data_IF_727234069993
#
_entry.id   IF_727234069993
#
_cell.length_a   1.000
_cell.length_b   1.000
_cell.length_c   1.000
_cell.angle_alpha   90.00
_cell.angle_beta   90.00
_cell.angle_gamma   90.00
#
_symmetry.space_group_name_H-M   'P 1'
#
loop_
_entity.id
_entity.type
_entity.pdbx_description
1 polymer ?
#
# COMPACT_ATOMS: atom_id res chain seq x y z
N UNK A 1 -13.83 -25.26 38.60
CA UNK A 1 -14.38 -25.42 37.00
C UNK A 1 -13.69 -24.82 35.99
N UNK A 2 -13.64 -23.43 36.20
CA UNK A 2 -13.03 -22.58 35.44
C UNK A 2 -11.73 -22.68 34.72
N UNK A 3 -10.91 -22.90 35.66
CA UNK A 3 -9.20 -23.19 35.68
C UNK A 3 -9.14 -24.47 34.79
N UNK A 4 -10.06 -25.59 34.74
CA UNK A 4 -9.48 -26.89 33.12
C UNK A 4 -10.33 -26.32 32.25
N UNK A 5 -11.11 -25.42 32.17
CA UNK A 5 -11.50 -24.92 30.70
C UNK A 5 -10.54 -24.18 30.06
N UNK A 6 -10.20 -23.20 30.61
CA UNK A 6 -8.88 -22.53 30.42
C UNK A 6 -7.59 -23.37 30.06
N UNK A 7 -7.20 -24.62 30.52
CA UNK A 7 -6.31 -25.91 30.52
C UNK A 7 -6.51 -26.15 29.10
N UNK A 8 -7.83 -26.69 29.27
CA UNK A 8 -8.06 -27.50 27.75
C UNK A 8 -8.60 -26.51 26.88
N UNK A 9 -8.76 -25.44 26.23
CA UNK A 9 -8.94 -24.32 25.69
C UNK A 9 -7.59 -23.81 25.37
N UNK A 10 -6.37 -23.98 25.92
CA UNK A 10 -5.00 -23.84 26.03
C UNK A 10 -4.75 -24.72 25.00
N UNK A 11 -4.61 -26.17 25.49
CA UNK A 11 -4.44 -27.16 24.59
C UNK A 11 -4.82 -27.18 23.27
N UNK A 12 -6.37 -27.37 23.51
CA UNK A 12 -6.86 -27.21 21.72
C UNK A 12 -6.67 -26.40 21.29
N UNK A 13 -6.57 -25.19 21.56
CA UNK A 13 -6.44 -24.00 20.65
C UNK A 13 -4.90 -24.33 19.90
N UNK A 14 -4.18 -24.36 20.96
CA UNK A 14 -2.81 -24.55 20.56
C UNK A 14 -2.24 -25.17 19.40
N UNK A 15 -3.21 -26.77 19.67
CA UNK A 15 -2.65 -27.88 18.87
C UNK A 15 -3.53 -27.28 17.43
N UNK A 16 -5.29 -27.22 17.60
CA UNK A 16 -6.13 -26.76 16.53
C UNK A 16 -5.24 -25.84 15.13
N UNK A 17 -5.07 -24.56 16.15
CA UNK A 17 -4.19 -23.40 15.02
C UNK A 17 -2.70 -24.04 14.70
N UNK A 18 -2.07 -25.03 15.22
CA UNK A 18 -1.11 -26.25 14.54
C UNK A 18 -1.24 -26.60 13.06
N UNK A 19 -2.71 -27.22 13.52
CA UNK A 19 -2.97 -28.03 12.27
C UNK A 19 -2.89 -27.20 11.31
N UNK A 20 -2.67 -28.41 10.14
CA UNK A 20 -2.14 -28.10 8.37
C UNK A 20 -3.94 -27.87 7.81
N UNK A 21 -4.47 -28.47 8.41
CA UNK A 21 -5.92 -28.07 8.40
C UNK A 21 -7.24 -26.46 8.37
N UNK A 22 -6.32 -26.43 9.42
CA UNK A 22 -6.82 -24.79 10.15
C UNK A 22 -6.10 -23.94 9.35
N UNK A 23 -4.83 -24.04 9.24
CA UNK A 23 -4.24 -22.95 8.29
C UNK A 23 -4.90 -23.50 7.29
N UNK A 24 -5.30 -24.39 6.32
CA UNK A 24 -5.94 -24.53 4.86
C UNK A 24 -6.98 -23.99 5.01
N UNK A 25 -8.12 -24.31 6.15
CA UNK A 25 -9.33 -23.53 5.93
C UNK A 25 -9.28 -22.38 6.24
N UNK A 26 -8.25 -21.30 7.19
CA UNK A 26 -8.31 -19.95 7.12
C UNK A 26 -7.55 -19.18 6.40
N UNK A 27 -6.41 -19.76 5.25
CA UNK A 27 -6.27 -19.58 3.95
C UNK A 27 -7.35 -19.69 3.30
N UNK A 28 -8.50 -20.57 3.15
CA UNK A 28 -9.62 -20.50 1.94
C UNK A 28 -10.65 -19.97 2.39
N UNK A 29 -10.81 -19.63 3.51
CA UNK A 29 -11.65 -18.34 4.00
C UNK A 29 -11.46 -16.82 3.75
N UNK A 30 -9.98 -16.36 4.41
CA UNK A 30 -9.28 -15.45 3.51
C UNK A 30 -9.44 -14.80 2.01
N UNK A 31 -9.31 -16.49 1.32
CA UNK A 31 -9.08 -16.23 -0.57
C UNK A 31 -10.54 -15.71 -0.73
N UNK A 32 -11.46 -16.28 0.29
CA UNK A 32 -13.04 -16.24 -0.27
C UNK A 32 -13.71 -14.89 0.00
N UNK A 33 -13.10 -14.44 1.74
CA UNK A 33 -13.10 -12.55 1.81
C UNK A 33 -12.44 -11.76 0.82
N UNK A 34 -11.70 -12.21 0.64
CA UNK A 34 -10.66 -10.94 -0.71
C UNK A 34 -11.34 -10.82 -1.78
N UNK A 35 -11.89 -12.31 -2.38
CA UNK A 35 -12.46 -12.57 -3.59
C UNK A 35 -14.26 -11.85 -3.60
N UNK A 36 -14.86 -11.88 -2.42
CA UNK A 36 -15.99 -11.12 -1.97
C UNK A 36 -15.92 -9.69 -2.51
N UNK A 37 -14.19 -8.71 -1.74
CA UNK A 37 -14.30 -7.69 -1.66
C UNK A 37 -13.53 -6.85 -3.47
N UNK A 38 -12.84 -8.10 -4.53
CA UNK A 38 -12.79 -7.97 -5.41
C UNK A 38 -14.38 -7.53 -6.09
N UNK A 39 -15.01 -8.55 -6.02
CA UNK A 39 -16.74 -8.69 -6.69
C UNK A 39 -17.25 -6.95 -6.58
N UNK A 40 -17.51 -6.71 -5.25
CA UNK A 40 -17.93 -5.69 -4.75
C UNK A 40 -17.22 -4.30 -5.76
N UNK A 41 -15.52 -3.86 -5.24
CA UNK A 41 -15.21 -2.98 -6.49
C UNK A 41 -15.37 -2.97 -7.71
N UNK A 42 -15.88 -4.34 -8.45
CA UNK A 42 -15.87 -4.33 -9.75
C UNK A 42 -17.29 -4.30 -9.61
N UNK A 43 -18.26 -4.42 -8.62
CA UNK A 43 -19.25 -4.02 -8.89
C UNK A 43 -19.83 -2.34 -8.72
N UNK A 44 -18.60 -1.60 -8.06
CA UNK A 44 -19.17 -0.17 -7.90
C UNK A 44 -18.07 0.48 -9.09
N UNK A 45 -16.74 0.01 -9.63
CA UNK A 45 -16.57 0.51 -10.80
C UNK A 45 -17.29 0.61 -12.41
N UNK A 46 -18.26 -0.49 -12.05
CA UNK A 46 -19.39 -1.02 -13.52
C UNK A 46 -20.31 0.14 -12.74
N UNK A 47 -20.79 0.62 -12.08
CA UNK A 47 -21.44 1.37 -11.59
C UNK A 47 -21.07 3.04 -11.98
N UNK A 48 -19.90 3.61 -11.62
CA UNK A 48 -18.92 4.82 -11.79
C UNK A 48 -18.94 4.85 -13.66
N UNK A 49 -18.70 4.01 -14.02
CA UNK A 49 -18.68 3.68 -15.26
C UNK A 49 -20.05 4.23 -16.07
N UNK A 50 -20.72 3.55 -15.31
CA UNK A 50 -22.16 3.38 -15.93
C UNK A 50 -22.57 5.28 -15.80
N UNK A 51 -22.22 6.01 -14.57
CA UNK A 51 -22.84 6.93 -14.75
C UNK A 51 -21.64 8.29 -15.22
N UNK A 52 -20.69 7.62 -15.99
CA UNK A 52 -19.48 8.46 -16.50
C UNK A 52 -18.36 9.12 -15.71
N UNK A 53 -18.62 8.45 -14.23
CA UNK A 53 -17.46 8.68 -13.51
C UNK A 53 -16.67 7.80 -13.22
N UNK A 54 -14.45 8.66 -13.08
CA UNK A 54 -13.77 7.36 -13.23
C UNK A 54 -13.93 7.00 -11.68
N UNK A 55 -13.09 5.62 -12.16
CA UNK A 55 -12.84 4.96 -10.79
C UNK A 55 -11.18 5.51 -10.24
N UNK A 56 -11.65 4.80 -8.79
CA UNK A 56 -10.43 5.32 -8.25
C UNK A 56 -9.19 4.64 -8.64
N UNK A 57 -8.96 3.29 -9.28
CA UNK A 57 -7.96 2.44 -9.62
C UNK A 57 -7.38 3.46 -10.72
N UNK A 58 -8.37 3.89 -11.90
CA UNK A 58 -8.26 4.77 -12.88
C UNK A 58 -7.51 6.39 -12.92
N UNK A 59 -7.84 6.49 -11.35
CA UNK A 59 -7.09 8.26 -11.05
C UNK A 59 -5.91 7.79 -10.42
N UNK A 60 -5.86 6.43 -10.34
CA UNK A 60 -4.44 6.39 -10.08
C UNK A 60 -2.87 5.47 -11.00
N UNK A 61 -3.70 5.31 -11.79
CA UNK A 61 -2.95 5.07 -12.83
C UNK A 61 -2.81 6.19 -14.07
N UNK A 62 -3.39 7.19 -14.11
CA UNK A 62 -3.28 8.06 -15.08
C UNK A 62 -2.27 8.98 -13.92
N UNK A 63 -2.44 9.17 -12.59
CA UNK A 63 -1.08 9.61 -11.85
C UNK A 63 0.11 9.36 -12.22
N UNK A 64 0.22 8.06 -12.21
CA UNK A 64 1.26 7.45 -12.40
C UNK A 64 1.97 7.73 -14.08
N UNK A 65 0.96 8.07 -14.58
CA UNK A 65 1.39 8.01 -16.33
C UNK A 65 1.85 9.57 -15.97
N UNK A 66 1.19 10.51 -15.57
CA UNK A 66 1.62 12.09 -15.04
C UNK A 66 2.70 12.11 -14.81
N UNK A 67 3.09 11.43 -13.73
CA UNK A 67 4.37 11.59 -12.75
C UNK A 67 5.51 10.65 -13.83
N UNK A 68 5.27 9.72 -14.64
CA UNK A 68 6.52 9.57 -15.95
C UNK A 68 6.57 10.63 -16.72
N UNK A 69 5.46 11.08 -17.01
CA UNK A 69 5.20 12.72 -18.20
C UNK A 69 6.50 13.38 -17.39
N UNK A 70 6.12 13.88 -16.06
CA UNK A 70 6.91 15.35 -15.54
C UNK A 70 8.55 15.05 -15.29
N UNK A 71 8.58 13.33 -14.88
CA UNK A 71 9.85 13.14 -14.79
C UNK A 71 10.43 13.18 -15.92
N UNK A 72 10.04 13.05 -17.18
CA UNK A 72 10.68 12.66 -18.72
C UNK A 72 10.98 14.11 -18.95
N UNK A 73 10.25 15.30 -18.95
CA UNK A 73 10.24 16.84 -19.03
C UNK A 73 11.62 17.48 -18.45
N UNK A 74 11.34 16.72 -16.43
CA UNK A 74 12.49 17.29 -15.60
C UNK A 74 14.18 17.08 -16.58
N UNK A 75 13.60 16.00 -17.45
CA UNK A 75 15.27 15.21 -18.00
C UNK A 75 15.50 15.97 -19.13
N UNK A 76 14.47 16.50 -19.88
CA UNK A 76 14.95 17.30 -20.99
C UNK A 76 15.25 18.46 -20.64
N UNK A 77 14.92 19.36 -19.73
CA UNK A 77 14.98 20.80 -19.07
C UNK A 77 16.11 20.67 -18.58
N UNK A 78 16.36 19.42 -18.11
CA UNK A 78 18.43 18.76 -17.57
C UNK A 78 19.23 18.86 -18.22
N UNK A 79 18.99 18.23 -19.64
CA UNK A 79 19.71 18.36 -20.72
C UNK A 79 19.52 19.83 -21.37
N UNK A 80 18.81 20.22 -21.45
CA UNK A 80 18.42 21.44 -22.01
C UNK A 80 19.49 22.59 -21.61
N UNK A 81 19.29 22.73 -20.51
CA UNK A 81 19.81 23.45 -19.10
C UNK A 81 21.49 23.20 -19.46
N UNK A 82 21.97 22.40 -19.12
CA UNK A 82 23.35 21.92 -19.29
C UNK A 82 23.93 22.32 -20.91
N UNK A 83 23.26 21.87 -21.76
CA UNK A 83 23.66 22.61 -23.26
C UNK A 83 23.82 23.96 -23.41
N UNK A 84 22.87 24.93 -22.32
CA UNK A 84 23.04 26.21 -22.49
C UNK A 84 23.96 26.64 -21.54
N UNK A 85 24.65 25.59 -20.98
CA UNK A 85 25.54 26.20 -19.69
C UNK A 85 24.52 26.97 -18.57
N UNK A 86 23.56 26.52 -18.41
CA UNK A 86 22.42 27.27 -16.96
C UNK A 86 22.53 26.62 -16.03
N UNK A 87 22.75 26.78 -15.00
CA UNK A 87 22.99 26.02 -13.76
C UNK A 87 21.63 25.98 -13.03
N UNK A 88 21.01 24.49 -13.16
CA UNK A 88 19.27 24.39 -12.47
C UNK A 88 19.03 25.26 -11.35
N UNK A 89 18.33 25.84 -11.18
CA UNK A 89 17.65 26.34 -10.31
C UNK A 89 17.70 25.40 -8.82
N UNK A 90 17.93 26.08 -7.67
CA UNK A 90 18.66 25.51 -6.19
C UNK A 90 17.38 24.73 -5.49
N UNK A 91 17.48 23.51 -5.55
CA UNK A 91 15.81 23.12 -4.74
C UNK A 91 15.98 23.28 -3.65
N UNK A 92 15.29 23.74 -2.40
CA UNK A 92 15.39 24.19 -1.18
C UNK A 92 15.36 22.39 -0.44
N UNK A 93 16.59 22.14 0.24
CA UNK A 93 17.17 21.01 0.56
C UNK A 93 16.45 20.97 2.09
N UNK A 94 15.75 19.39 2.51
CA UNK A 94 14.66 19.19 3.36
C UNK A 94 15.90 19.93 4.71
N UNK A 95 15.16 20.65 5.42
CA UNK A 95 15.82 20.76 7.10
C UNK A 95 15.84 19.91 7.85
N UNK A 96 16.88 19.64 8.26
CA UNK A 96 17.27 18.31 8.89
C UNK A 96 17.31 18.58 10.80
N UNK A 97 15.50 18.27 10.72
CA UNK A 97 15.66 19.18 12.15
C UNK A 97 15.99 18.45 13.45
N UNK A 98 16.04 16.54 12.80
CA UNK A 98 16.39 15.49 13.66
C UNK A 98 17.55 16.28 14.62
N UNK A 99 17.71 16.63 16.23
CA UNK A 99 18.53 16.69 16.78
C UNK A 99 18.93 15.50 17.78
N UNK A 100 20.16 14.46 17.53
CA UNK A 100 20.04 13.66 18.13
C UNK A 100 20.01 13.66 19.89
N UNK A 101 19.22 12.40 20.14
CA UNK A 101 19.48 12.27 21.70
C UNK A 101 20.29 12.60 23.05
N UNK A 102 20.13 13.15 23.47
CA UNK A 102 21.34 13.69 24.53
C UNK A 102 21.48 12.86 25.11
N UNK A 103 22.78 12.38 25.27
CA UNK A 103 23.55 11.20 26.07
C UNK A 103 23.58 11.42 27.70
N UNK A 104 22.19 10.73 28.18
CA UNK A 104 22.40 10.80 29.99
C UNK A 104 23.46 9.91 30.40
N UNK A 105 24.55 10.77 30.74
CA UNK A 105 25.43 9.93 31.41
C UNK A 105 25.20 9.42 32.78
#
# INVERSE_FOLDING_TARGET
MLGQWEKMANQFGGQVMKSGEFSRAMQGANAATMNAQNAVHQAMDRALAAANMPSRSEVEDLSARLRGIEDSVARIEALLMAQAGIKPPERPKPSRNRKPPAKTG
#
